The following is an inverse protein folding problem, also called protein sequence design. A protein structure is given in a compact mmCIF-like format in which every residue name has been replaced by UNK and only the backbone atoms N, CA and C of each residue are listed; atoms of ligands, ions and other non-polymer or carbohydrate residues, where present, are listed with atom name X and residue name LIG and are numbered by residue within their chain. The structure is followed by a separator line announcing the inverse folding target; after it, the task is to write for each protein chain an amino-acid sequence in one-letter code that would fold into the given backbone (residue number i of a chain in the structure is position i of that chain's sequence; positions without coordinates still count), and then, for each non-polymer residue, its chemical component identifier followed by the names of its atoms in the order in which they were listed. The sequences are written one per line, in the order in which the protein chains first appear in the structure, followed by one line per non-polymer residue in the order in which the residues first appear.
data_IF_601447072556
#
_entry.id   IF_601447072556
#
_cell.length_a   1.000
_cell.length_b   1.000
_cell.length_c   1.000
_cell.angle_alpha   90.00
_cell.angle_beta   90.00
_cell.angle_gamma   90.00
#
_symmetry.space_group_name_H-M   'P 1'
#
loop_
_entity.id
_entity.type
_entity.pdbx_description
1 polymer ?
#
# COMPACT_ATOMS: atom_id res chain seq x y z
N UNK A 1 -0.43 23.62 11.62
CA UNK A 1 0.51 24.31 12.26
C UNK A 1 1.07 25.87 11.12
N UNK A 2 0.74 26.48 12.01
CA UNK A 2 1.48 27.93 11.59
C UNK A 2 2.83 28.74 11.85
N UNK A 3 3.48 29.20 11.47
CA UNK A 3 4.60 30.26 11.54
C UNK A 3 4.16 31.14 12.66
N UNK A 4 5.48 31.90 12.95
CA UNK A 4 5.12 33.36 13.21
C UNK A 4 4.77 34.51 12.52
N UNK A 5 4.96 33.68 11.10
CA UNK A 5 4.31 35.32 10.62
C UNK A 5 3.27 34.95 9.81
N UNK A 6 2.06 33.69 10.02
CA UNK A 6 0.93 33.55 10.08
C UNK A 6 1.42 32.09 8.59
N UNK A 7 2.33 31.51 8.29
CA UNK A 7 2.56 30.79 7.02
C UNK A 7 2.52 29.11 7.82
N UNK A 8 1.90 28.55 6.79
CA UNK A 8 1.57 26.85 7.23
C UNK A 8 2.46 26.37 7.00
N UNK A 9 3.05 25.02 8.23
CA UNK A 9 4.09 24.07 7.61
C UNK A 9 3.58 23.12 7.74
N UNK A 10 2.04 23.11 7.95
CA UNK A 10 1.79 21.25 7.25
C UNK A 10 0.79 20.99 8.72
N UNK A 11 0.12 20.15 8.92
CA UNK A 11 -0.72 19.19 10.05
C UNK A 11 0.10 18.34 11.11
N UNK A 12 -0.72 18.88 11.92
CA UNK A 12 -0.29 18.50 13.23
C UNK A 12 -0.89 16.68 13.07
N UNK A 13 0.49 15.26 12.87
CA UNK A 13 0.00 14.31 12.86
C UNK A 13 0.14 13.52 14.46
N UNK A 14 0.86 13.75 15.00
CA UNK A 14 1.47 13.00 16.27
C UNK A 14 1.23 14.07 17.39
N UNK A 15 1.59 13.87 18.75
CA UNK A 15 2.47 14.24 19.83
C UNK A 15 3.36 13.18 20.54
N UNK A 16 4.66 13.62 20.03
CA UNK A 16 5.87 12.66 21.24
C UNK A 16 5.76 13.04 22.54
N UNK A 17 5.52 12.12 23.46
CA UNK A 17 6.14 12.09 25.12
C UNK A 17 6.86 11.37 25.44
N UNK A 18 7.29 11.58 26.30
CA UNK A 18 8.60 10.97 27.29
C UNK A 18 7.66 9.96 28.09
N UNK A 19 8.15 8.26 27.84
CA UNK A 19 7.53 7.96 28.80
C UNK A 19 8.73 6.85 29.83
N UNK A 20 8.58 7.05 31.33
CA UNK A 20 9.72 6.10 31.84
C UNK A 20 9.04 5.21 32.71
N UNK A 21 10.05 4.01 33.22
CA UNK A 21 9.87 2.71 33.72
C UNK A 21 9.32 3.66 35.05
N UNK A 22 9.86 5.21 35.23
CA UNK A 22 9.70 5.19 36.93
C UNK A 22 8.30 6.07 36.56
N UNK A 23 7.58 5.58 37.39
CA UNK A 23 5.98 6.41 37.20
C UNK A 23 6.25 8.06 37.52
N UNK A 24 6.75 8.81 36.65
CA UNK A 24 6.56 10.39 36.55
C UNK A 24 5.79 10.57 35.56
N UNK A 25 5.33 11.97 35.58
CA UNK A 25 4.49 13.02 34.57
C UNK A 25 5.02 12.66 32.90
N UNK A 26 4.37 12.16 32.28
CA UNK A 26 4.57 12.16 30.62
C UNK A 26 5.10 13.82 30.38
N UNK A 27 6.61 14.08 30.27
CA UNK A 27 6.70 15.41 29.42
C UNK A 27 6.43 15.27 27.65
N UNK A 28 5.32 16.67 27.17
CA UNK A 28 5.50 16.73 26.10
C UNK A 28 6.72 16.68 25.37
N UNK A 29 7.77 16.26 24.37
CA UNK A 29 8.82 16.41 23.96
C UNK A 29 8.28 17.26 22.44
N UNK A 30 7.30 16.90 21.73
CA UNK A 30 7.13 17.89 20.26
C UNK A 30 6.32 17.14 19.82
N UNK A 31 6.09 18.01 18.79
CA UNK A 31 4.91 17.50 17.93
C UNK A 31 5.49 16.57 16.36
N UNK A 32 4.67 15.41 16.05
CA UNK A 32 5.11 15.43 14.38
C UNK A 32 4.22 16.47 13.47
N UNK A 33 5.30 16.64 12.53
CA UNK A 33 3.60 17.46 11.59
C UNK A 33 4.62 16.52 10.13
N UNK A 34 3.20 16.40 9.32
CA UNK A 34 3.24 16.35 8.53
C UNK A 34 2.89 17.51 7.57
N UNK A 35 4.42 17.48 6.51
CA UNK A 35 4.88 18.63 5.82
C UNK A 35 3.66 18.37 4.73
N UNK A 36 3.62 19.26 3.64
CA UNK A 36 2.92 19.32 2.09
C UNK A 36 3.37 18.28 1.55
N UNK A 37 5.11 18.13 1.39
CA UNK A 37 5.48 17.37 0.80
C UNK A 37 5.69 15.77 1.03
N UNK A 38 4.62 15.24 2.41
CA UNK A 38 4.48 13.77 2.81
C UNK A 38 5.91 13.33 3.95
N UNK A 39 6.80 14.39 3.82
CA UNK A 39 7.46 13.87 4.95
C UNK A 39 6.91 14.31 6.09
N UNK A 40 7.31 13.65 7.39
CA UNK A 40 6.88 13.50 8.94
C UNK A 40 8.37 14.28 9.23
N UNK A 41 8.29 15.48 9.81
CA UNK A 41 9.56 16.14 10.29
C UNK A 41 8.93 16.41 12.34
N UNK A 42 10.11 16.28 13.20
CA UNK A 42 9.74 16.86 14.27
C UNK A 42 9.84 18.67 14.50
N UNK A 43 8.73 18.55 15.33
CA UNK A 43 9.44 19.62 15.94
C UNK A 43 9.33 19.53 17.74
N UNK A 44 10.41 20.61 18.36
CA UNK A 44 10.26 20.76 19.71
C UNK A 44 9.47 21.42 20.09
N UNK A 45 8.66 20.79 21.06
CA UNK A 45 7.70 21.45 21.62
C UNK A 45 7.97 23.26 22.48
N UNK A 46 9.34 23.13 22.60
CA UNK A 46 10.24 24.50 23.10
C UNK A 46 9.86 25.65 21.70
N UNK A 47 9.38 25.34 20.86
CA UNK A 47 9.26 25.95 19.99
C UNK A 47 7.99 26.51 19.22
N UNK A 48 6.85 25.61 20.22
CA UNK A 48 5.49 26.16 19.92
C UNK A 48 5.22 26.80 20.96
N UNK A 49 4.84 28.02 19.94
CA UNK A 49 4.31 29.53 21.10
C UNK A 49 2.89 28.88 21.97
N UNK A 50 1.87 28.88 20.79
CA UNK A 50 0.52 28.74 21.88
C UNK A 50 0.28 27.08 20.50
N UNK A 51 -1.08 26.65 21.03
CA UNK A 51 -1.81 25.20 21.15
C UNK A 51 -3.14 25.76 21.61
N UNK A 52 -4.08 26.27 20.28
CA UNK A 52 -4.95 27.06 19.92
C UNK A 52 -6.14 25.74 19.36
N UNK A 53 -8.05 25.26 19.65
CA UNK A 53 -8.17 24.71 19.04
C UNK A 53 -8.33 24.69 17.22
N UNK A 54 -8.17 25.68 16.55
CA UNK A 54 -8.04 25.40 14.78
C UNK A 54 -6.38 25.85 14.36
N UNK A 55 -5.51 26.05 15.69
CA UNK A 55 -4.16 26.08 15.01
C UNK A 55 -2.89 25.84 15.97
N UNK A 56 -2.04 25.17 15.82
CA UNK A 56 -0.86 25.30 17.05
C UNK A 56 0.68 26.12 16.26
N UNK A 57 0.35 27.52 16.97
CA UNK A 57 1.44 28.33 16.48
C UNK A 57 2.63 28.34 16.77
N UNK A 58 4.00 28.68 15.84
CA UNK A 58 5.48 28.51 16.17
C UNK A 58 5.86 29.81 16.33
N UNK A 59 6.62 29.72 18.02
CA UNK A 59 7.61 30.79 18.22
C UNK A 59 8.76 31.47 16.84
N UNK A 60 9.82 30.26 16.17
CA UNK A 60 10.25 30.66 14.93
C UNK A 60 9.69 29.80 13.64
N UNK A 61 10.40 30.67 12.53
CA UNK A 61 9.65 30.08 11.43
C UNK A 61 11.09 29.08 11.00
N UNK A 62 12.24 28.89 11.48
CA UNK A 62 13.10 27.93 10.87
C UNK A 62 12.74 26.73 11.71
N UNK A 63 12.92 25.67 10.83
CA UNK A 63 12.40 24.40 10.87
C UNK A 63 13.13 23.21 10.56
N UNK A 64 13.58 22.55 11.50
CA UNK A 64 14.65 21.01 10.74
C UNK A 64 13.68 20.35 9.48
N UNK A 65 14.02 20.08 8.66
CA UNK A 65 13.59 19.42 7.84
C UNK A 65 14.17 18.05 7.68
N UNK A 66 14.75 16.85 8.76
CA UNK A 66 15.23 15.89 8.90
C UNK A 66 13.98 14.89 9.21
N UNK A 67 13.95 14.24 8.72
CA UNK A 67 13.18 13.01 8.90
C UNK A 67 12.93 12.77 10.29
N UNK A 68 11.51 12.21 10.98
CA UNK A 68 11.39 12.36 12.38
C UNK A 68 11.80 10.70 12.85
N UNK A 69 12.74 10.69 13.31
CA UNK A 69 12.99 9.24 13.74
C UNK A 69 12.76 9.01 15.24
N UNK A 70 11.88 7.78 15.78
CA UNK A 70 11.80 7.96 17.20
C UNK A 70 13.10 7.38 18.04
N UNK A 71 12.88 8.21 19.22
CA UNK A 71 14.17 7.84 20.06
C UNK A 71 13.44 6.83 21.16
N UNK A 72 14.76 5.89 21.79
CA UNK A 72 14.14 5.34 22.85
C UNK A 72 14.30 6.09 23.86
N UNK A 73 12.79 5.95 24.76
CA UNK A 73 11.83 6.47 25.77
C UNK A 73 11.04 7.23 25.48
N UNK A 74 10.92 7.75 23.76
CA UNK A 74 9.99 8.34 23.58
C UNK A 74 8.55 7.38 22.77
N UNK A 75 8.08 8.48 22.69
CA UNK A 75 6.59 7.77 22.76
C UNK A 75 5.26 8.28 21.46
N UNK A 76 4.21 8.02 20.49
CA UNK A 76 3.50 8.65 20.23
C UNK A 76 2.66 8.82 20.72
N UNK A 77 1.65 9.46 21.01
CA UNK A 77 0.36 9.69 21.57
C UNK A 77 -0.88 8.85 20.98
N UNK A 78 -0.95 9.28 20.08
CA UNK A 78 -1.61 9.04 18.74
C UNK A 78 -1.99 7.90 18.12
N UNK A 79 -0.67 7.25 18.03
CA UNK A 79 -0.21 6.38 17.22
C UNK A 79 0.09 4.93 18.25
N UNK A 80 0.28 5.39 19.46
CA UNK A 80 0.85 4.34 20.51
C UNK A 80 0.15 4.71 22.20
N UNK A 81 -0.43 5.49 22.44
CA UNK A 81 -1.00 5.60 23.68
C UNK A 81 -2.88 5.37 23.91
N UNK A 82 -3.02 5.54 22.44
CA UNK A 82 -4.26 5.75 22.24
C UNK A 82 -5.21 4.30 22.12
N UNK A 83 -6.41 3.93 22.74
CA UNK A 83 -6.61 2.48 22.47
C UNK A 83 -6.36 1.58 23.54
N UNK A 84 -4.96 2.01 24.20
CA UNK A 84 -4.08 0.93 25.34
C UNK A 84 -5.41 0.46 26.21
N UNK A 85 -4.87 -0.19 26.55
CA UNK A 85 -5.35 -0.82 27.85
C UNK A 85 -5.39 -0.48 29.15
N UNK A 86 -5.81 0.01 30.08
CA UNK A 86 -5.38 0.76 31.09
C UNK A 86 -6.71 0.32 32.63
N UNK A 87 -5.60 0.03 33.66
CA UNK A 87 -6.68 0.19 34.72
C UNK A 87 -6.61 1.71 35.38
N UNK A 88 -7.92 1.89 35.88
CA UNK A 88 -7.85 3.22 36.60
C UNK A 88 -8.48 2.97 37.93
N UNK A 89 -7.28 3.16 38.87
CA UNK A 89 -7.74 3.18 40.29
C UNK A 89 -7.74 4.65 41.10
N UNK A 90 -9.05 5.29 40.76
CA UNK A 90 -9.17 6.33 41.08
C UNK A 90 -10.49 6.93 42.28
N UNK A 91 -10.47 7.51 43.50
CA UNK A 91 -11.11 7.51 44.78
C UNK A 91 -12.82 8.17 44.52
N UNK A 92 -12.60 9.24 43.23
CA UNK A 92 -13.81 9.54 42.65
C UNK A 92 -14.57 8.46 41.75
N UNK A 93 -13.90 7.68 41.14
CA UNK A 93 -14.48 6.70 40.29
C UNK A 93 -14.69 4.98 40.81
N UNK A 94 -14.98 4.98 41.80
CA UNK A 94 -14.90 3.25 42.65
C UNK A 94 -15.78 2.41 41.51
N UNK A 95 -16.33 2.51 40.15
CA UNK A 95 -17.10 1.86 39.35
C UNK A 95 -16.15 1.57 38.33
N UNK A 96 -14.97 1.95 38.47
CA UNK A 96 -13.78 1.61 37.42
C UNK A 96 -12.77 1.34 37.72
N UNK A 97 -12.73 0.71 38.93
CA UNK A 97 -11.56 0.24 40.19
C UNK A 97 -11.71 -1.52 39.80
N UNK A 98 -10.86 -1.71 39.04
CA UNK A 98 -10.23 -3.47 38.75
C UNK A 98 -11.38 -3.74 37.94
N UNK A 99 -11.70 -2.81 36.65
CA UNK A 99 -11.69 -2.88 35.13
C UNK A 99 -11.37 -2.67 34.41
N UNK A 100 -10.63 -3.14 33.02
CA UNK A 100 -9.63 -2.66 32.39
C UNK A 100 -10.44 -1.89 31.08
N UNK A 101 -10.20 -0.47 30.85
CA UNK A 101 -10.60 0.40 30.22
C UNK A 101 -9.43 1.17 29.13
N UNK A 102 -10.12 1.41 27.84
CA UNK A 102 -9.46 2.02 26.85
C UNK A 102 -9.17 3.28 27.06
N UNK A 103 -7.82 4.01 26.55
CA UNK A 103 -7.68 5.34 26.89
C UNK A 103 -8.17 5.86 25.34
N UNK A 104 -9.02 7.09 25.58
CA UNK A 104 -9.40 7.56 23.67
C UNK A 104 -9.36 8.83 24.13
N UNK A 105 -8.50 10.03 24.59
CA UNK A 105 -7.99 10.75 24.60
C UNK A 105 -6.99 11.04 25.50
N UNK A 106 -5.79 12.50 25.32
CA UNK A 106 -5.11 12.91 26.16
C UNK A 106 -4.98 13.95 26.60
N UNK A 107 -4.95 14.61 27.81
CA UNK A 107 -4.84 16.01 27.92
C UNK A 107 -3.87 16.30 28.69
N UNK A 108 -3.31 17.51 27.83
CA UNK A 108 -1.85 17.95 27.73
C UNK A 108 -2.20 19.43 28.41
N UNK A 109 -1.17 19.91 29.44
CA UNK A 109 -1.27 21.00 30.25
C UNK A 109 -0.08 21.43 30.36
N UNK A 110 0.63 23.32 30.14
CA UNK A 110 1.50 23.81 30.70
C UNK A 110 1.48 24.11 32.39
N UNK A 111 2.56 23.37 33.01
CA UNK A 111 3.33 23.53 34.02
C UNK A 111 3.94 24.94 34.46
N UNK A 112 3.49 25.55 35.48
CA UNK A 112 3.94 26.88 35.56
C UNK A 112 5.70 27.27 35.04
N UNK A 113 6.74 26.00 35.06
CA UNK A 113 7.72 25.77 34.34
C UNK A 113 8.18 25.78 32.98
N UNK A 114 6.57 26.18 32.63
CA UNK A 114 6.58 26.20 31.28
C UNK A 114 6.63 24.96 30.41
N UNK A 115 6.97 23.69 30.91
CA UNK A 115 6.94 22.03 30.29
C UNK A 115 5.76 22.42 30.12
N UNK A 116 5.42 21.30 28.97
CA UNK A 116 3.92 20.57 28.79
C UNK A 116 3.85 19.19 29.16
N UNK A 117 2.63 18.65 29.63
CA UNK A 117 2.65 17.79 30.37
C UNK A 117 1.83 17.16 29.95
N UNK A 118 1.00 15.56 30.31
CA UNK A 118 0.18 14.33 30.35
C UNK A 118 -0.79 14.89 31.35
N UNK A 119 -1.44 15.76 31.93
CA UNK A 119 -1.99 15.77 33.28
C UNK A 119 -3.04 14.78 33.21
N UNK A 120 -3.90 14.48 32.48
CA UNK A 120 -5.07 13.84 32.28
C UNK A 120 -5.64 12.79 31.07
N UNK A 121 -5.81 12.07 31.10
CA UNK A 121 -6.23 10.78 30.49
C UNK A 121 -8.00 10.63 30.18
N UNK A 122 -8.58 10.43 29.04
CA UNK A 122 -9.79 9.91 28.99
C UNK A 122 -10.06 8.50 28.71
N UNK A 123 -10.69 7.98 29.45
CA UNK A 123 -10.95 6.83 29.55
C UNK A 123 -12.27 6.37 29.09
N UNK A 124 -12.42 4.94 28.48
CA UNK A 124 -14.23 4.38 28.51
C UNK A 124 -14.07 3.27 28.48
N UNK A 125 -14.92 2.45 28.86
CA UNK A 125 -15.06 1.09 29.50
C UNK A 125 -15.64 0.51 27.95
N UNK A 126 -15.01 -1.01 27.78
CA UNK A 126 -15.28 -1.72 26.23
C UNK A 126 -16.30 -2.65 26.98
N UNK A 127 -17.24 -2.05 26.07
CA UNK A 127 -18.73 -2.90 26.08
C UNK A 127 -18.96 -3.87 24.73
N UNK A 128 -19.03 -5.28 24.69
CA UNK A 128 -19.29 -6.30 23.50
C UNK A 128 -20.20 -5.67 22.94
N UNK A 129 -21.15 -4.81 23.27
CA UNK A 129 -22.70 -4.46 22.16
C UNK A 129 -22.13 -2.73 22.26
N UNK A 130 -22.94 -2.81 20.61
CA UNK A 130 -23.07 -1.20 19.79
C UNK A 130 -22.71 0.05 20.31
N UNK A 131 -23.25 -0.03 21.87
CA UNK A 131 -23.07 1.51 22.70
C UNK A 131 -22.19 1.74 23.09
N UNK A 132 -21.28 2.87 22.63
CA UNK A 132 -20.00 3.28 22.91
C UNK A 132 -20.29 4.19 24.40
N UNK A 133 -19.62 3.47 25.64
CA UNK A 133 -19.93 4.17 27.31
C UNK A 133 -19.40 5.18 27.12
N UNK A 134 -19.92 5.77 28.64
CA UNK A 134 -19.36 7.52 28.68
C UNK A 134 -18.10 7.41 28.85
N UNK A 135 -17.38 8.38 28.44
CA UNK A 135 -16.15 8.79 28.68
C UNK A 135 -15.95 9.32 30.30
N UNK A 136 -14.67 9.07 30.75
CA UNK A 136 -14.71 9.10 31.77
C UNK A 136 -12.76 10.04 32.10
N UNK A 137 -12.76 11.04 32.52
CA UNK A 137 -11.27 11.88 32.32
C UNK A 137 -10.81 11.68 34.17
N UNK A 138 -9.76 11.11 34.20
CA UNK A 138 -9.02 10.81 34.60
C UNK A 138 -7.64 11.88 35.36
N UNK A 139 -7.07 12.02 36.71
CA UNK A 139 -5.77 11.97 36.14
C UNK A 139 -4.83 11.60 35.88
N UNK A 140 -3.85 11.46 35.66
CA UNK A 140 -2.55 10.72 35.02
C UNK A 140 -1.83 9.42 36.08
N UNK A 141 -2.02 9.92 37.78
CA UNK A 141 -1.47 9.58 38.04
C UNK A 141 -2.27 8.35 38.56
N UNK A 142 -3.69 8.27 38.43
CA UNK A 142 -4.88 7.12 38.67
C UNK A 142 -4.63 6.11 37.69
N UNK A 143 -4.21 6.32 36.50
CA UNK A 143 -3.97 5.61 35.49
C UNK A 143 -2.67 4.55 35.68
N UNK A 144 -3.05 3.34 35.33
CA UNK A 144 -1.89 2.14 35.71
C UNK A 144 -2.03 1.57 33.60
N UNK A 145 -0.47 0.64 33.55
CA UNK A 145 -0.36 -0.05 32.29
C UNK A 145 0.15 1.06 31.07
N UNK A 146 0.02 2.13 31.34
CA UNK A 146 0.88 2.73 30.11
C UNK A 146 2.59 3.09 30.43
N UNK A 147 3.19 1.74 30.57
CA UNK A 147 4.11 1.48 30.59
C UNK A 147 5.23 1.28 28.94
N UNK A 148 6.45 1.93 29.11
CA UNK A 148 7.06 1.44 27.46
C UNK A 148 7.14 -0.28 27.19
N UNK A 149 6.98 -1.18 27.94
CA UNK A 149 6.83 -2.64 27.98
C UNK A 149 5.50 -2.89 27.13
N UNK A 150 3.77 -2.28 28.11
CA UNK A 150 2.71 -2.18 27.78
C UNK A 150 2.23 -1.75 26.08
N UNK A 151 2.75 0.07 25.81
CA UNK A 151 2.89 0.98 24.55
C UNK A 151 3.43 -0.06 23.37
N UNK A 152 4.77 -1.07 23.39
CA UNK A 152 5.19 -1.96 22.99
C UNK A 152 4.19 -3.10 22.64
N UNK A 153 3.06 -3.55 23.22
CA UNK A 153 2.23 -4.72 22.91
C UNK A 153 1.39 -4.21 21.65
N UNK A 154 0.56 -5.17 20.79
CA UNK A 154 0.50 -5.50 19.86
C UNK A 154 -1.21 -5.62 20.02
N UNK A 155 -1.77 -5.11 19.06
CA UNK A 155 -3.21 -5.30 18.38
C UNK A 155 -4.50 -4.82 18.11
N UNK A 156 -4.73 -2.95 18.85
CA UNK A 156 -5.73 -2.83 18.92
C UNK A 156 -6.04 -1.39 17.55
N UNK A 157 -5.08 -1.30 16.94
CA UNK A 157 -5.12 0.17 16.16
C UNK A 157 -4.89 -0.48 14.47
N UNK A 158 -4.62 -1.85 14.71
CA UNK A 158 -4.46 -2.75 13.00
C UNK A 158 -6.01 -3.04 12.81
N UNK A 159 -6.83 -2.69 13.57
CA UNK A 159 -8.39 -2.57 13.12
C UNK A 159 -8.34 -1.48 12.41
N UNK A 160 -8.57 -0.14 13.21
CA UNK A 160 -8.97 0.99 12.66
C UNK A 160 -7.99 0.88 11.52
N UNK A 161 -6.64 0.82 11.29
CA UNK A 161 -5.99 1.20 9.47
C UNK A 161 -6.40 0.43 8.62
N UNK A 162 -6.93 -0.65 8.72
CA UNK A 162 -7.95 -2.19 8.07
C UNK A 162 -8.77 -1.26 7.83
N UNK A 163 -10.09 -1.00 8.32
CA UNK A 163 -10.68 0.03 8.40
C UNK A 163 -10.93 0.96 7.59
N UNK A 164 -9.65 1.55 7.76
CA UNK A 164 -9.26 2.86 6.86
C UNK A 164 -9.11 2.80 5.74
N UNK A 165 -8.45 1.47 5.31
CA UNK A 165 -7.75 1.49 3.97
C UNK A 165 -8.85 0.53 3.46
N UNK A 166 -10.34 0.06 3.42
CA UNK A 166 -11.23 -0.66 2.43
C UNK A 166 -11.72 0.25 1.94
N UNK A 167 -11.38 -0.28 0.74
CA UNK A 167 -12.18 0.50 -0.22
C UNK A 167 -11.40 1.89 -0.63
N UNK A 168 -9.77 1.91 -0.12
CA UNK A 168 -9.03 2.64 -1.08
C UNK A 168 -8.08 1.64 -1.76
N UNK A 169 -7.57 1.90 -2.99
CA UNK A 169 -6.23 1.85 -3.69
C UNK A 169 -5.14 1.17 -3.54
N UNK A 170 -5.03 -0.08 -3.77
CA UNK A 170 -3.66 -0.66 -3.35
C UNK A 170 -2.34 0.57 -3.55
N UNK A 171 -2.04 1.53 -4.52
CA UNK A 171 -1.16 2.08 -4.18
C UNK A 171 -1.10 3.41 -3.25
N UNK A 172 -2.22 3.64 -2.98
CA UNK A 172 -2.88 4.22 -1.49
C UNK A 172 -2.34 3.77 -0.54
N UNK A 173 -2.75 2.58 0.15
CA UNK A 173 -2.46 1.93 1.22
C UNK A 173 -1.17 1.56 1.26
N UNK A 174 -0.49 1.46 0.37
CA UNK A 174 1.04 0.99 0.08
C UNK A 174 1.67 2.11 0.22
N UNK A 175 1.70 3.11 -0.13
CA UNK A 175 2.06 4.24 0.13
C UNK A 175 2.03 4.92 2.13
N UNK A 176 0.97 4.39 2.50
CA UNK A 176 -0.03 4.91 4.29
C UNK A 176 1.23 3.67 4.93
N UNK A 177 1.12 2.41 4.33
CA UNK A 177 2.19 1.36 4.92
C UNK A 177 3.57 1.83 5.53
N UNK A 178 4.16 1.88 3.96
CA UNK A 178 5.54 2.70 3.78
C UNK A 178 5.66 3.41 4.88
N UNK A 179 4.70 4.27 5.13
CA UNK A 179 5.33 5.07 6.41
C UNK A 179 4.76 5.36 7.80
N UNK A 180 4.33 4.00 8.14
CA UNK A 180 4.46 2.96 8.94
C UNK A 180 5.91 2.57 10.15
N UNK A 181 5.58 2.44 11.43
CA UNK A 181 7.18 1.78 11.87
C UNK A 181 7.06 0.33 11.64
N UNK A 182 8.60 -0.20 10.83
CA UNK A 182 8.39 -1.47 11.01
C UNK A 182 7.67 -2.79 11.66
N UNK A 183 7.67 -2.46 12.83
CA UNK A 183 6.76 -2.98 13.79
C UNK A 183 5.40 -3.12 13.15
N UNK A 184 4.91 -2.00 12.80
CA UNK A 184 3.42 -1.76 12.93
C UNK A 184 3.08 -2.22 11.32
N UNK A 185 3.75 -1.87 10.18
CA UNK A 185 3.95 -2.52 9.01
C UNK A 185 3.46 -3.74 9.03
N UNK A 186 4.34 -5.03 9.70
CA UNK A 186 4.28 -6.20 9.70
C UNK A 186 3.25 -6.55 10.38
N UNK A 187 2.61 -6.08 11.39
CA UNK A 187 1.22 -6.09 11.89
C UNK A 187 -0.05 -5.56 11.35
N UNK A 188 0.05 -4.87 10.43
CA UNK A 188 -1.39 -4.80 9.51
C UNK A 188 -0.78 -5.96 8.15
N UNK A 189 0.16 -6.23 7.42
CA UNK A 189 0.39 -6.84 6.51
C UNK A 189 0.33 -8.88 7.15
N UNK A 190 -0.06 -8.55 8.49
CA UNK A 190 -0.25 -10.17 9.28
C UNK A 190 -2.01 -10.03 8.94
N UNK A 191 -2.57 -9.04 9.23
CA UNK A 191 -4.01 -9.04 9.49
C UNK A 191 -4.56 -8.81 8.25
N UNK A 192 -4.37 -8.42 6.81
CA UNK A 192 -4.91 -8.49 5.45
C UNK A 192 -4.93 -9.83 5.04
N UNK A 193 -5.72 -10.18 4.42
CA UNK A 193 -6.55 -11.12 3.57
C UNK A 193 -5.38 -11.45 2.41
N UNK A 194 -4.58 -12.48 2.11
CA UNK A 194 -3.58 -12.85 1.40
C UNK A 194 -4.15 -12.24 -0.44
N UNK A 195 -5.17 -12.16 -1.17
CA UNK A 195 -5.92 -11.37 -1.97
C UNK A 195 -5.62 -9.69 -1.92
N UNK A 196 -5.86 -9.15 -0.68
CA UNK A 196 -5.26 -7.84 -0.73
C UNK A 196 -4.26 -7.26 -0.31
N UNK A 197 -3.16 -8.71 0.68
CA UNK A 197 -1.71 -8.04 0.51
C UNK A 197 -1.02 -8.17 -0.71
N UNK A 198 -1.45 -9.21 -1.44
CA UNK A 198 -0.58 -9.57 -2.94
C UNK A 198 -1.20 -8.29 -3.62
N UNK A 199 -2.03 -7.75 -3.79
CA UNK A 199 -2.59 -6.24 -4.52
C UNK A 199 -1.60 -5.27 -3.78
N UNK A 200 -1.04 -4.87 -2.37
CA UNK A 200 -0.54 -3.89 -2.18
C UNK A 200 0.93 -4.26 -2.02
N UNK A 201 1.61 -5.88 -1.92
CA UNK A 201 2.55 -6.18 -2.30
C UNK A 201 3.34 -5.34 -3.99
N UNK A 202 2.12 -6.08 -5.32
CA UNK A 202 2.81 -5.53 -5.65
C UNK A 202 2.91 -3.88 -6.20
N UNK A 203 2.34 -3.28 -5.43
CA UNK A 203 2.41 -1.54 -5.51
C UNK A 203 3.68 -0.91 -4.88
N UNK A 204 4.82 -1.97 -4.07
CA UNK A 204 5.74 -2.01 -3.23
C UNK A 204 7.07 -1.48 -3.90
N UNK A 205 7.99 -1.00 -3.71
CA UNK A 205 9.16 -1.20 -3.56
C UNK A 205 9.78 -2.72 -4.17
N UNK A 206 10.25 -3.31 -4.92
CA UNK A 206 10.77 -4.63 -4.80
C UNK A 206 11.44 -5.07 -3.32
N UNK A 207 12.32 -4.00 -2.93
CA UNK A 207 12.81 -4.49 -1.49
C UNK A 207 12.77 -4.38 -0.34
N UNK A 208 11.27 -3.24 -0.92
CA UNK A 208 10.07 -3.23 0.87
C UNK A 208 9.00 -5.07 0.48
N UNK A 209 9.20 -5.51 -0.89
CA UNK A 209 8.15 -6.19 -1.31
C UNK A 209 9.13 -7.95 -0.55
N UNK A 210 10.38 -7.97 -0.87
CA UNK A 210 11.28 -9.01 -0.44
C UNK A 210 11.28 -9.10 1.13
N UNK A 211 11.59 -7.94 2.07
CA UNK A 211 11.77 -7.74 3.46
C UNK A 211 9.98 -8.16 3.74
N UNK A 212 8.69 -7.96 3.44
CA UNK A 212 7.85 -8.38 3.65
C UNK A 212 7.53 -9.88 3.86
N UNK A 213 7.97 -10.22 2.77
CA UNK A 213 7.72 -12.25 2.41
C UNK A 213 8.67 -12.62 3.25
N UNK A 214 10.23 -12.30 3.56
CA UNK A 214 10.64 -12.89 4.77
C UNK A 214 10.30 -13.03 6.33
N UNK A 215 9.43 -12.14 6.70
CA UNK A 215 8.84 -12.06 8.02
C UNK A 215 7.26 -12.99 7.54
N UNK A 216 6.72 -12.75 6.82
CA UNK A 216 5.21 -13.63 6.57
C UNK A 216 5.07 -15.53 6.74
N UNK A 217 6.71 -15.81 6.96
CA UNK A 217 6.43 -17.42 6.96
C UNK A 217 6.31 -17.87 5.33
N UNK A 218 6.84 -19.35 5.18
CA UNK A 218 7.10 -19.66 4.29
C UNK A 218 5.47 -19.92 3.34
N UNK A 219 4.86 -20.49 4.07
CA UNK A 219 3.25 -21.24 3.62
C UNK A 219 2.78 -19.72 2.99
N UNK A 220 2.28 -18.87 4.47
CA UNK A 220 1.86 -17.35 4.25
C UNK A 220 2.25 -16.98 2.55
N UNK A 221 3.99 -16.83 2.38
CA UNK A 221 4.42 -16.30 1.43
C UNK A 221 3.91 -16.97 0.12
N UNK A 222 3.82 -18.36 0.12
CA UNK A 222 3.40 -18.53 -1.19
C UNK A 222 2.09 -18.88 -1.49
N UNK A 223 0.92 -18.96 -0.40
CA UNK A 223 -0.11 -18.33 -0.48
C UNK A 223 -0.07 -16.73 -1.18
N UNK A 224 0.51 -15.51 -0.60
CA UNK A 224 -0.14 -15.07 -1.32
C UNK A 224 0.96 -14.50 -2.77
N UNK A 225 1.81 -15.24 -2.46
CA UNK A 225 2.23 -15.25 -4.46
C UNK A 225 1.46 -15.84 -5.09
N UNK A 226 0.56 -17.14 -4.70
CA UNK A 226 -0.50 -17.43 -5.85
C UNK A 226 -1.20 -16.47 -6.02
N UNK A 227 -1.54 -15.57 -5.29
CA UNK A 227 -2.95 -13.96 -5.38
C UNK A 227 -2.04 -12.97 -6.51
N UNK A 228 -0.89 -13.29 -6.96
CA UNK A 228 -0.45 -12.28 -7.44
C UNK A 228 -0.29 -12.66 -8.73
N UNK A 229 -0.38 -10.91 -9.72
CA UNK A 229 0.14 -11.52 -10.83
C UNK A 229 1.42 -11.85 -11.35
N UNK A 230 1.07 -13.23 -12.54
CA UNK A 230 2.82 -14.47 -12.63
C UNK A 230 3.96 -13.58 -12.83
N UNK A 231 3.54 -12.29 -13.57
CA UNK A 231 4.76 -11.37 -13.78
C UNK A 231 5.35 -10.87 -12.58
N UNK A 232 4.49 -9.80 -11.69
CA UNK A 232 5.08 -9.50 -10.97
C UNK A 232 5.29 -10.72 -9.62
N UNK A 233 4.88 -11.45 -9.38
CA UNK A 233 5.81 -12.71 -8.48
C UNK A 233 6.79 -13.33 -9.22
N UNK A 234 6.87 -13.18 -10.47
CA UNK A 234 8.12 -13.70 -10.75
C UNK A 234 9.19 -11.94 -10.83
N UNK A 235 9.09 -11.54 -10.99
CA UNK A 235 10.43 -10.21 -10.60
C UNK A 235 10.42 -9.91 -8.85
N UNK A 236 9.34 -10.56 -8.57
CA UNK A 236 9.74 -10.53 -6.87
C UNK A 236 10.49 -11.93 -6.94
N UNK A 237 10.12 -12.92 -7.21
CA UNK A 237 10.80 -13.99 -6.69
C UNK A 237 12.64 -13.90 -7.53
N UNK A 238 12.35 -13.15 -8.39
CA UNK A 238 13.56 -13.11 -9.43
C UNK A 238 14.94 -12.09 -8.05
N UNK A 239 14.18 -11.27 -7.63
CA UNK A 239 15.02 -10.30 -6.18
C UNK A 239 15.68 -11.24 -5.26
N UNK A 240 14.76 -12.41 -5.35
CA UNK A 240 15.46 -13.01 -3.90
C UNK A 240 16.31 -14.04 -4.43
N UNK A 241 17.18 -14.49 -3.32
CA UNK A 241 18.50 -15.47 -3.52
C UNK A 241 17.34 -16.90 -4.09
N UNK A 242 18.14 -17.42 -5.37
CA UNK A 242 17.45 -19.06 -5.98
C UNK A 242 16.72 -20.11 -5.02
N UNK A 243 17.32 -20.00 -3.53
CA UNK A 243 17.14 -21.36 -2.95
C UNK A 243 15.86 -21.10 -2.06
N UNK A 244 15.66 -19.48 -2.20
CA UNK A 244 14.50 -19.62 -1.43
C UNK A 244 13.23 -19.26 -2.27
N UNK A 245 13.65 -18.19 -3.31
CA UNK A 245 12.59 -18.76 -4.22
C UNK A 245 12.35 -20.00 -4.71
N UNK A 246 13.18 -21.32 -4.87
CA UNK A 246 12.75 -22.00 -5.12
C UNK A 246 11.86 -22.77 -3.92
N UNK A 247 12.15 -22.75 -2.41
CA UNK A 247 11.12 -23.28 -1.70
C UNK A 247 10.05 -22.53 -1.80
N UNK A 248 9.76 -21.53 -1.71
CA UNK A 248 7.99 -20.55 -2.45
C UNK A 248 7.64 -21.57 -3.11
N UNK A 249 8.51 -21.47 -4.81
CA UNK A 249 7.53 -22.16 -5.96
C UNK A 249 7.30 -23.41 -5.58
N UNK A 250 7.48 -24.47 -5.06
CA UNK A 250 7.55 -25.56 -4.27
C UNK A 250 6.72 -25.94 -3.50
N UNK A 251 6.34 -24.64 -2.84
CA UNK A 251 5.10 -24.52 -1.71
C UNK A 251 3.90 -24.08 -2.23
N UNK A 252 3.68 -23.31 -3.40
CA UNK A 252 2.33 -22.87 -4.38
C UNK A 252 1.75 -24.06 -5.01
N UNK A 253 0.59 -24.18 -5.29
CA UNK A 253 0.14 -24.74 -5.95
C UNK A 253 0.86 -25.02 -7.91
N UNK A 254 1.07 -25.96 -8.20
CA UNK A 254 1.76 -26.34 -9.62
C UNK A 254 0.71 -25.19 -10.85
N UNK A 255 -0.25 -24.70 -10.41
CA UNK A 255 -0.97 -24.62 -12.10
C UNK A 255 -0.55 -23.11 -11.67
N UNK A 256 -0.47 -22.22 -10.52
CA UNK A 256 -0.09 -21.20 -10.17
C UNK A 256 1.51 -21.04 -10.68
N UNK A 257 2.52 -21.95 -9.90
CA UNK A 257 3.86 -21.55 -10.00
C UNK A 257 4.48 -22.33 -11.35
N UNK A 258 4.09 -23.34 -11.92
CA UNK A 258 4.60 -23.36 -13.43
C UNK A 258 4.99 -22.01 -14.14
N UNK A 259 3.32 -20.61 -14.63
CA UNK A 259 3.60 -20.08 -14.99
C UNK A 259 4.61 -19.25 -14.83
N UNK A 260 4.86 -18.59 -13.69
CA UNK A 260 6.09 -18.16 -12.88
C UNK A 260 7.24 -18.53 -13.28
N UNK A 261 7.60 -20.04 -13.22
CA UNK A 261 8.80 -20.66 -13.46
C UNK A 261 9.32 -20.66 -15.28
N UNK A 262 8.69 -20.29 -15.67
CA UNK A 262 8.44 -20.12 -17.07
C UNK A 262 9.08 -18.74 -17.50
N UNK A 263 8.40 -17.23 -16.71
CA UNK A 263 8.85 -16.20 -16.83
C UNK A 263 10.22 -15.60 -16.38
N UNK A 264 10.34 -17.04 -15.27
CA UNK A 264 11.88 -16.55 -14.63
C UNK A 264 13.00 -17.31 -15.08
N UNK A 265 12.72 -17.66 -16.39
CA UNK A 265 14.01 -17.86 -17.06
C UNK A 265 13.84 -17.12 -17.85
N UNK A 266 13.25 -15.49 -18.52
CA UNK A 266 13.70 -15.01 -19.37
C UNK A 266 14.15 -13.06 -18.56
N UNK A 267 14.64 -12.97 -19.64
CA UNK A 267 15.81 -11.80 -19.03
C UNK A 267 14.96 -10.52 -18.75
N UNK A 268 14.80 -10.05 -17.62
CA UNK A 268 14.00 -9.05 -17.17
C UNK A 268 13.88 -7.66 -18.49
N UNK A 269 15.42 -7.49 -19.32
CA UNK A 269 15.19 -6.17 -20.12
C UNK A 269 14.69 -6.88 -21.38
N UNK A 270 13.99 -7.66 -21.49
CA UNK A 270 12.91 -8.55 -22.97
C UNK A 270 11.75 -8.51 -22.42
N UNK A 271 11.25 -8.54 -23.86
CA UNK A 271 9.37 -8.85 -23.94
C UNK A 271 8.78 -10.11 -23.23
N UNK A 272 10.06 -10.97 -22.72
CA UNK A 272 9.59 -12.26 -22.17
C UNK A 272 9.32 -12.04 -20.77
N UNK A 273 10.64 -11.06 -20.16
CA UNK A 273 10.62 -10.64 -18.66
C UNK A 273 9.11 -9.81 -18.29
N UNK A 274 8.92 -8.67 -19.29
CA UNK A 274 7.77 -7.83 -19.02
C UNK A 274 6.32 -8.19 -19.44
N UNK A 275 6.20 -9.85 -19.81
CA UNK A 275 5.31 -9.97 -20.30
C UNK A 275 4.11 -10.67 -19.00
N UNK A 276 3.01 -10.50 -19.41
CA UNK A 276 2.13 -11.60 -18.44
C UNK A 276 2.09 -12.94 -18.98
N UNK A 277 1.85 -14.04 -18.30
CA UNK A 277 1.33 -15.07 -18.70
C UNK A 277 -0.15 -15.40 -18.94
N UNK A 278 -0.94 -14.66 -18.28
CA UNK A 278 -2.56 -14.95 -17.98
C UNK A 278 -3.28 -13.51 -19.17
N UNK A 279 -3.14 -13.53 -20.45
CA UNK A 279 -3.63 -12.31 -20.71
C UNK A 279 -4.66 -13.42 -21.52
N UNK A 280 -6.03 -12.39 -21.78
CA UNK A 280 -7.09 -12.75 -22.03
C UNK A 280 -7.37 -13.42 -23.61
N UNK A 281 -7.73 -14.78 -23.42
CA UNK A 281 -7.30 -15.65 -24.61
C UNK A 281 -8.57 -15.84 -25.10
N UNK A 282 -9.26 -16.17 -26.38
CA UNK A 282 -10.26 -16.50 -26.83
C UNK A 282 -9.89 -17.55 -28.22
N UNK A 283 -10.82 -18.53 -28.49
CA UNK A 283 -10.86 -19.15 -29.27
C UNK A 283 -11.59 -18.78 -30.69
N UNK A 284 -11.51 -18.87 -32.09
CA UNK A 284 -12.18 -18.19 -33.48
C UNK A 284 -13.92 -18.45 -32.73
N UNK A 285 -14.43 -19.42 -32.25
CA UNK A 285 -15.39 -19.42 -32.28
C UNK A 285 -15.95 -19.28 -31.20
N UNK A 286 -15.74 -17.99 -30.14
CA UNK A 286 -16.00 -17.28 -29.16
C UNK A 286 -16.76 -16.25 -30.05
N UNK A 287 -18.13 -16.29 -29.31
CA UNK A 287 -19.15 -15.47 -29.79
C UNK A 287 -18.94 -13.62 -28.92
N UNK A 288 -18.50 -12.55 -29.76
CA UNK A 288 -18.58 -11.14 -29.75
C UNK A 288 -18.91 -10.79 -28.31
N UNK A 289 -20.24 -11.08 -28.06
CA UNK A 289 -20.60 -11.10 -26.20
C UNK A 289 -20.04 -11.92 -25.07
N UNK A 290 -19.28 -13.18 -25.65
CA UNK A 290 -19.01 -13.86 -24.66
C UNK A 290 -17.07 -13.55 -24.34
N UNK A 291 -16.44 -12.68 -25.70
CA UNK A 291 -15.37 -12.13 -25.44
C UNK A 291 -16.00 -10.77 -24.61
N UNK A 292 -17.18 -10.22 -24.75
CA UNK A 292 -17.08 -8.63 -23.66
C UNK A 292 -17.15 -8.84 -22.30
N UNK A 293 -18.30 -10.23 -22.04
CA UNK A 293 -18.43 -10.86 -20.77
C UNK A 293 -17.03 -10.91 -20.14
N UNK A 294 -15.72 -11.89 -20.67
CA UNK A 294 -14.54 -11.95 -20.39
C UNK A 294 -13.54 -10.92 -20.30
N UNK A 295 -14.34 -9.76 -21.00
CA UNK A 295 -13.22 -8.46 -20.64
C UNK A 295 -13.83 -7.59 -19.68
N UNK A 296 -14.81 -8.11 -18.87
CA UNK A 296 -15.58 -7.15 -18.06
C UNK A 296 -15.54 -7.62 -16.61
N UNK A 297 -14.29 -8.84 -16.21
CA UNK A 297 -14.12 -8.96 -15.26
C UNK A 297 -13.32 -7.99 -14.19
N UNK A 298 -13.67 -7.59 -13.52
CA UNK A 298 -13.45 -6.41 -12.48
C UNK A 298 -11.63 -6.94 -12.58
N UNK A 299 -11.06 -7.89 -12.02
CA UNK A 299 -9.87 -8.42 -11.67
C UNK A 299 -8.90 -8.08 -12.92
N UNK A 300 -9.00 -7.86 -13.92
CA UNK A 300 -8.60 -7.46 -15.33
C UNK A 300 -8.19 -6.38 -15.91
N UNK A 301 -7.17 -5.89 -15.40
CA UNK A 301 -6.29 -4.59 -15.39
C UNK A 301 -6.82 -4.04 -17.04
N UNK A 302 -6.95 -2.48 -16.62
CA UNK A 302 -7.62 -1.80 -18.03
C UNK A 302 -6.74 -1.77 -19.18
N UNK A 303 -5.38 -1.89 -18.93
CA UNK A 303 -4.20 -2.04 -20.12
C UNK A 303 -4.90 -3.89 -20.08
N UNK A 304 -4.56 -5.03 -19.89
CA UNK A 304 -4.74 -6.43 -20.26
C UNK A 304 -6.83 -6.50 -20.76
N UNK A 305 -7.65 -5.51 -20.14
CA UNK A 305 -8.67 -5.41 -20.93
C UNK A 305 -9.10 -5.18 -22.00
N UNK A 306 -7.86 -4.23 -22.81
CA UNK A 306 -8.28 -3.41 -24.00
C UNK A 306 -8.30 -4.53 -25.05
N UNK A 307 -7.85 -5.71 -24.97
CA UNK A 307 -7.33 -6.78 -26.08
C UNK A 307 -8.06 -7.87 -26.11
N UNK A 308 -8.24 -8.39 -26.64
CA UNK A 308 -8.46 -10.10 -26.62
C UNK A 308 -7.34 -10.67 -27.64
N UNK A 309 -6.66 -11.91 -26.89
CA UNK A 309 -5.68 -12.78 -28.13
C UNK A 309 -6.68 -13.71 -28.57
N UNK A 310 -6.89 -14.30 -29.89
CA UNK A 310 -7.48 -15.32 -30.62
C UNK A 310 -6.23 -16.78 -31.01
N UNK A 311 -6.75 -17.72 -30.18
CA UNK A 311 -5.31 -18.71 -30.56
C UNK A 311 -6.45 -19.87 -30.94
N UNK A 312 -5.95 -20.81 -31.22
CA UNK A 312 -6.42 -22.64 -31.02
C UNK A 312 -6.35 -22.74 -30.11
N UNK A 313 -7.17 -24.04 -29.79
CA UNK A 313 -6.84 -24.47 -28.49
C UNK A 313 -5.43 -25.40 -28.32
N UNK A 314 -4.79 -25.33 -27.04
CA UNK A 314 -4.70 -25.13 -25.76
C UNK A 314 -4.79 -23.84 -25.77
N UNK A 315 -6.20 -23.00 -24.94
CA UNK A 315 -5.95 -21.50 -24.91
C UNK A 315 -5.20 -20.93 -23.63
N UNK A 316 -4.49 -21.58 -22.69
CA UNK A 316 -3.60 -21.45 -21.70
C UNK A 316 -2.45 -21.04 -22.52
N UNK A 317 -1.57 -20.28 -21.47
CA UNK A 317 -0.13 -20.17 -22.41
C UNK A 317 1.02 -20.92 -21.87
N UNK A 318 2.07 -21.72 -22.61
CA UNK A 318 1.94 -21.38 -23.99
C UNK A 318 0.41 -22.05 -24.79
N UNK A 319 -0.01 -21.57 -25.85
CA UNK A 319 -1.09 -21.28 -26.57
C UNK A 319 -0.89 -22.80 -27.47
N UNK A 320 -1.91 -22.96 -28.30
CA UNK A 320 -2.12 -23.38 -29.29
C UNK A 320 -1.63 -22.03 -30.39
N UNK A 321 -1.72 -22.55 -31.61
CA UNK A 321 -1.64 -21.55 -32.70
C UNK A 321 -2.11 -20.58 -32.38
N UNK A 322 -1.23 -19.38 -32.45
CA UNK A 322 -2.10 -17.68 -32.31
C UNK A 322 -2.20 -17.61 -33.87
N UNK A 323 -3.61 -16.98 -33.82
CA UNK A 323 -4.06 -16.15 -35.06
C UNK A 323 -4.43 -14.82 -35.34
N UNK A 324 -4.31 -13.87 -34.12
CA UNK A 324 -4.32 -12.66 -34.15
C UNK A 324 -5.11 -11.94 -32.79
N UNK A 325 -5.34 -10.76 -32.97
CA UNK A 325 -6.36 -10.48 -32.16
C UNK A 325 -7.46 -9.54 -31.82
N UNK A 326 -8.25 -9.21 -31.17
CA UNK A 326 -9.70 -8.14 -31.43
C UNK A 326 -9.08 -7.58 -30.27
N UNK A 327 -9.24 -5.79 -31.11
CA UNK A 327 -9.22 -5.13 -30.04
C UNK A 327 -10.61 -4.58 -29.07
N UNK A 328 -10.91 -4.36 -27.78
CA UNK A 328 -12.59 -4.17 -27.16
C UNK A 328 -13.17 -2.89 -27.98
N UNK A 329 -12.39 -1.99 -28.26
CA UNK A 329 -13.28 -1.11 -29.52
C UNK A 329 -13.95 -1.69 -30.76
N UNK A 330 -13.24 -2.90 -30.92
CA UNK A 330 -13.67 -3.81 -32.47
C UNK A 330 -15.28 -4.83 -31.80
N UNK A 331 -15.05 -4.87 -30.53
CA UNK A 331 -16.02 -6.13 -30.05
C UNK A 331 -17.41 -5.26 -29.79
N UNK A 332 -17.05 -3.58 -29.22
CA UNK A 332 -18.16 -3.12 -29.02
C UNK A 332 -19.18 -2.37 -30.34
N UNK A 333 -17.99 -2.63 -31.42
CA UNK A 333 -19.18 -2.32 -32.90
C UNK A 333 -19.86 -3.43 -33.75
N UNK A 334 -19.04 -4.67 -33.03
CA UNK A 334 -19.69 -5.65 -34.14
C UNK A 334 -21.19 -6.41 -33.30
N UNK A 335 -21.49 -6.79 -34.06
CA UNK A 335 -22.92 -7.99 -33.36
C UNK A 335 -22.72 -8.64 -32.13
N UNK A 336 -23.17 -8.68 -31.08
CA UNK A 336 -23.10 -9.58 -29.71
C UNK A 336 -23.65 -11.21 -30.39
N UNK A 337 -23.93 -11.55 -31.50
CA UNK A 337 -23.89 -12.99 -32.07
C UNK A 337 -22.63 -13.51 -33.33
N UNK A 338 -22.00 -12.04 -33.22
CA UNK A 338 -20.99 -12.45 -34.13
C UNK A 338 -19.72 -13.03 -34.12
N UNK A 339 -19.21 -14.30 -34.61
CA UNK A 339 -17.93 -14.48 -33.64
C UNK A 339 -16.46 -14.13 -34.01
N UNK A 340 -15.86 -13.82 -32.78
CA UNK A 340 -14.25 -13.52 -32.93
C UNK A 340 -13.68 -13.77 -33.45
N UNK A 341 -13.16 -14.80 -34.66
CA UNK A 341 -12.53 -15.50 -35.62
C UNK A 341 -13.27 -14.58 -36.97
N UNK A 342 -14.22 -13.95 -36.71
CA UNK A 342 -14.71 -13.22 -38.41
C UNK A 342 -13.90 -11.91 -38.43
N UNK A 343 -13.52 -11.06 -37.39
CA UNK A 343 -13.05 -9.68 -36.91
C UNK A 343 -11.57 -9.81 -36.47
N UNK A 344 -10.50 -10.86 -36.26
CA UNK A 344 -9.40 -10.87 -35.91
C UNK A 344 -8.82 -9.84 -36.79
N UNK A 345 -7.89 -9.35 -36.47
CA UNK A 345 -6.82 -8.67 -36.74
C UNK A 345 -5.46 -9.36 -36.44
N UNK A 346 -5.01 -10.13 -37.98
CA UNK A 346 -3.72 -10.56 -38.13
C UNK A 346 -2.56 -9.50 -38.51
N UNK A 347 -2.74 -8.56 -38.82
CA UNK A 347 -1.88 -7.53 -39.32
C UNK A 347 -0.75 -7.08 -37.78
N UNK A 348 -1.40 -6.88 -37.17
CA UNK A 348 -0.60 -6.25 -35.75
C UNK A 348 0.72 -7.49 -35.43
N UNK A 349 2.00 -6.80 -35.41
CA UNK A 349 3.31 -7.37 -35.31
C UNK A 349 3.49 -7.95 -34.03
N UNK A 350 4.08 -9.29 -34.16
CA UNK A 350 4.33 -10.24 -32.43
C UNK A 350 5.42 -9.77 -32.15
N UNK A 351 5.97 -9.80 -30.81
CA UNK A 351 7.16 -9.90 -30.23
C UNK A 351 7.60 -11.03 -29.88
N UNK A 352 9.30 -11.11 -29.69
CA UNK A 352 8.95 -12.58 -29.50
C UNK A 352 9.57 -12.25 -28.04
N UNK A 353 10.38 -13.55 -27.23
CA UNK A 353 10.61 -12.89 -25.96
C UNK A 353 12.35 -12.50 -25.33
N UNK A 354 12.93 -13.03 -26.52
CA UNK A 354 13.98 -12.05 -26.81
C UNK A 354 14.02 -10.40 -27.16
N UNK A 355 13.06 -10.13 -27.48
CA UNK A 355 13.07 -8.75 -28.18
C UNK A 355 13.39 -7.89 -27.14
N UNK A 356 14.12 -7.04 -27.52
CA UNK A 356 14.60 -5.65 -26.10
C UNK A 356 13.93 -4.94 -26.01
N UNK A 357 14.26 -4.42 -24.39
CA UNK A 357 13.19 -3.61 -24.31
C UNK A 357 12.90 -2.09 -24.86
N UNK A 358 14.01 -1.52 -25.25
CA UNK A 358 14.21 -0.40 -26.27
C UNK A 358 13.35 -0.66 -27.33
N UNK A 359 13.10 -1.92 -28.18
CA UNK A 359 12.24 -1.98 -29.23
C UNK A 359 10.88 -2.17 -28.86
N UNK A 360 10.75 -3.07 -27.86
CA UNK A 360 9.58 -3.01 -26.73
C UNK A 360 8.95 -1.87 -26.97
N UNK A 361 9.35 -0.67 -26.51
CA UNK A 361 8.90 1.10 -26.42
C UNK A 361 8.83 0.95 -27.28
N UNK A 362 9.58 0.61 -28.48
CA UNK A 362 9.07 1.71 -29.92
C UNK A 362 8.01 1.54 -30.45
N UNK A 363 8.08 -0.10 -30.63
CA UNK A 363 6.50 -1.27 -30.76
C UNK A 363 5.43 -0.64 -30.26
N UNK A 364 5.27 -0.29 -28.78
CA UNK A 364 4.26 -0.01 -28.26
C UNK A 364 3.80 1.47 -28.57
N UNK A 365 4.88 2.64 -28.59
CA UNK A 365 4.69 4.10 -28.88
C UNK A 365 4.23 3.95 -30.90
N UNK A 366 4.96 3.20 -32.02
CA UNK A 366 4.70 3.58 -33.05
C UNK A 366 3.43 2.85 -33.47
N UNK A 367 2.74 1.55 -32.71
CA UNK A 367 1.71 1.41 -32.98
C UNK A 367 0.24 2.10 -31.73
N UNK A 368 0.27 2.67 -31.07
CA UNK A 368 -0.33 3.27 -29.79
C UNK A 368 -0.66 2.58 -29.15
N UNK A 369 0.07 1.30 -28.86
CA UNK A 369 -0.46 -0.17 -28.47
C UNK A 369 -1.03 0.25 -26.95
N UNK A 370 -1.47 -0.44 -25.76
CA UNK A 370 -2.02 -0.44 -24.28
C UNK A 370 -1.48 -2.10 -24.30
N UNK A 371 -1.54 -2.88 -24.91
CA UNK A 371 -1.20 -4.39 -24.42
C UNK A 371 -0.60 -5.00 -26.03
N UNK A 372 0.08 -6.22 -26.36
CA UNK A 372 1.24 -6.30 -27.40
C UNK A 372 1.08 -7.91 -27.08
N UNK A 373 1.25 -8.71 -28.15
CA UNK A 373 1.34 -10.44 -27.82
C UNK A 373 2.88 -10.47 -27.90
N UNK A 374 3.46 -11.86 -26.88
CA UNK A 374 4.59 -12.28 -27.10
C UNK A 374 4.33 -13.71 -27.86
N UNK A 375 5.40 -13.89 -28.91
CA UNK A 375 4.83 -15.61 -29.38
C UNK A 375 6.22 -16.00 -29.93
N UNK A 376 6.11 -17.30 -29.59
CA UNK A 376 7.54 -18.52 -29.80
C UNK A 376 7.68 -18.18 -31.31
N UNK A 377 8.89 -19.30 -31.55
CA UNK A 377 9.07 -19.42 -33.27
C UNK A 377 8.01 -20.66 -33.74
N UNK A 378 6.97 -20.73 -33.28
CA UNK A 378 5.91 -21.71 -33.19
C UNK A 378 4.77 -21.64 -33.90
N UNK A 379 4.56 -19.80 -33.19
CA UNK A 379 3.69 -19.23 -33.46
C UNK A 379 2.80 -19.11 -32.53
N UNK A 380 2.86 -20.11 -30.88
CA UNK A 380 2.12 -19.86 -30.09
C UNK A 380 2.42 -18.54 -28.94
N UNK A 381 1.39 -18.31 -28.67
CA UNK A 381 1.10 -17.26 -27.68
C UNK A 381 1.70 -17.31 -26.11
N UNK A 382 2.72 -16.80 -26.02
CA UNK A 382 3.29 -16.85 -24.83
C UNK A 382 3.26 -15.93 -23.43
N UNK A 383 2.46 -14.67 -23.82
CA UNK A 383 1.88 -14.01 -23.13
C UNK A 383 1.64 -13.08 -23.90
N UNK A 384 1.31 -11.59 -22.58
CA UNK A 384 1.35 -10.28 -23.65
C UNK A 384 1.76 -9.68 -22.35
N UNK A 385 2.56 -8.52 -23.21
CA UNK A 385 3.09 -6.90 -22.44
C UNK A 385 2.03 -6.04 -22.55
N UNK A 386 2.15 -5.62 -21.65
CA UNK A 386 1.50 -4.39 -20.74
C UNK A 386 1.88 -3.14 -20.80
N UNK A 387 1.17 -1.83 -20.98
CA UNK A 387 2.00 -0.61 -21.02
C UNK A 387 2.59 -0.22 -20.10
N UNK A 388 1.63 -0.54 -18.62
CA UNK A 388 1.95 0.02 -17.25
C UNK A 388 2.99 -0.51 -16.96
N UNK A 389 3.76 -2.30 -17.38
CA UNK A 389 4.53 -3.12 -16.69
C UNK A 389 5.95 -2.19 -17.50
N UNK A 390 5.59 -2.19 -18.76
CA UNK A 390 6.72 -0.97 -19.80
C UNK A 390 7.24 -0.01 -19.40
N UNK A 391 5.84 1.04 -18.61
CA UNK A 391 6.21 2.31 -17.90
C UNK A 391 7.09 2.43 -16.63
N UNK A 392 6.87 1.28 -15.95
CA UNK A 392 7.57 0.64 -14.83
C UNK A 392 8.87 0.57 -15.49
N UNK A 393 9.28 -0.64 -15.63
CA UNK A 393 10.28 -0.27 -16.45
C UNK A 393 11.68 0.90 -16.93
N UNK A 394 10.90 2.07 -17.48
CA UNK A 394 11.76 3.38 -18.30
C UNK A 394 11.25 4.03 -16.99
N UNK A 395 10.37 3.65 -15.97
CA UNK A 395 11.03 4.92 -14.38
C UNK A 395 11.96 4.55 -14.10
N UNK A 396 12.71 5.61 -13.10
CA UNK A 396 13.67 5.16 -12.17
C UNK A 396 13.03 4.14 -11.29
N UNK A 397 14.08 3.18 -10.64
CA UNK A 397 13.77 2.33 -9.57
C UNK A 397 12.98 2.93 -8.45
N UNK A 398 13.55 4.22 -8.00
CA UNK A 398 12.62 4.79 -6.95
C UNK A 398 11.20 5.49 -7.27
N UNK A 399 10.80 5.26 -8.40
CA UNK A 399 9.73 6.31 -9.22
C UNK A 399 8.18 6.02 -7.90
N UNK A 400 8.39 4.52 -7.22
CA UNK A 400 7.66 4.09 -5.92
C UNK A 400 7.49 4.89 -4.99
N UNK A 401 8.80 5.57 -5.07
CA UNK A 401 8.78 6.13 -3.30
C UNK A 401 8.21 7.33 -3.09
N UNK A 402 8.03 8.07 -4.00
CA UNK A 402 7.81 9.26 -4.03
C UNK A 402 6.89 10.06 -5.29
N UNK A 403 5.42 9.25 -5.02
CA UNK A 403 4.76 9.46 -6.29
C UNK A 403 3.78 10.53 -5.95
N UNK A 404 3.89 11.96 -6.59
CA UNK A 404 3.20 13.61 -6.10
C UNK A 404 1.89 13.49 -6.50
N UNK A 405 1.05 13.31 -5.66
CA UNK A 405 -0.27 13.33 -5.83
C UNK A 405 -0.87 14.01 -6.34
N UNK A 406 -1.85 14.33 -7.21
CA UNK A 406 -2.43 14.83 -7.75
C UNK A 406 -4.00 15.15 -7.45
N UNK A 407 -4.63 16.85 -7.15
CA UNK A 407 -5.74 16.58 -6.89
C UNK A 407 -6.20 16.40 -8.13
N UNK A 408 -7.92 16.48 -7.65
CA UNK A 408 -9.33 15.95 -8.42
C UNK A 408 -8.86 16.70 -9.86
N UNK A 409 -8.24 17.63 -10.29
CA UNK A 409 -7.87 18.93 -11.38
C UNK A 409 -6.71 18.62 -12.22
N UNK A 410 -5.70 17.40 -11.92
CA UNK A 410 -4.26 16.84 -12.10
C UNK A 410 -3.66 17.76 -12.15
N UNK A 411 -3.50 18.55 -10.71
CA UNK A 411 -2.54 19.65 -10.69
C UNK A 411 -1.65 19.12 -9.68
N UNK A 412 -0.48 19.02 -9.91
CA UNK A 412 0.76 18.56 -8.42
C UNK A 412 -0.27 19.07 -7.52
N UNK A 413 -0.19 18.43 -6.41
CA UNK A 413 -1.35 18.91 -4.95
C UNK A 413 -0.24 19.88 -4.36
N UNK A 414 -0.18 21.40 -4.86
CA UNK A 414 0.38 22.51 -4.59
C UNK A 414 0.47 22.51 -3.40
N UNK A 415 2.38 22.46 -2.99
CA UNK A 415 2.76 22.35 -1.41
C UNK A 415 1.87 24.90 -1.48
N UNK A 416 0.85 24.41 -0.07
CA UNK A 416 0.11 25.31 -0.14
C UNK A 416 0.36 26.74 -0.72
N UNK A 417 0.06 27.04 -2.04
CA UNK A 417 0.44 28.59 -2.68
C UNK A 417 -0.53 29.64 -1.77
N UNK A 418 -0.33 30.66 -0.86
CA UNK A 418 -0.14 31.56 -0.97
C UNK A 418 -1.18 32.23 -1.46
N UNK A 419 -2.34 32.86 -0.50
CA UNK A 419 -3.19 33.62 -2.16
C UNK A 419 -3.59 35.16 -1.12
N UNK A 420 -3.45 35.74 -1.44
CA UNK A 420 -3.59 37.72 -1.14
C UNK A 420 -4.51 37.31 -0.59
#
# INVERSE_FOLDING_TARGET
MLGPMGESFGRVRDVVISISIVRQQPRVLGLVIDLATRRSIFIPILRVAAIEPDAVTLRTGNVSLRHFEQRPGEVLAMGQVLDTPVRVNDPDLPELAGVDVVVTDLGIEQTRTRDWVVSRVAVRTHRRLRRRGPVHVVEWQNVHGLTPSALAMPGQGVAQLLDQFEGRKAVDVADTIRGLPSKRRYEVFKALSDERLADILQELPELDQAEVLSQLGTERAADVLEEMDPDDAADLLGVLNPTEAEVLLTRMDPDDSDPVRRLLKHSPDTAGGLMTSDPVVLTPDTSVAEALARLRDPDLTPALSSMVFVARPPTATPTGHYLGCVHLQRLLRDAPSELVGGIVDSDLLTLTPETPLGLVTRYFAAYNLVCGPVVDDQNHLLGAVTVDDLLDHLLPHDWRVDVPQLDPAGRPARPGGSSL
#
